data_IF_514335520185
#
_entry.id   IF_514335520185
#
_cell.length_a   1.000
_cell.length_b   1.000
_cell.length_c   1.000
_cell.angle_alpha   90.00
_cell.angle_beta   90.00
_cell.angle_gamma   90.00
#
_symmetry.space_group_name_H-M   'P 1'
#
loop_
_entity.id
_entity.type
_entity.pdbx_description
1 polymer ?
#
# COMPACT_ATOMS: atom_id res chain seq x y z
N UNK A 1 -5.20 -30.03 -14.31
CA UNK A 1 -5.52 -28.96 -15.43
C UNK A 1 -4.87 -27.76 -14.82
N UNK A 2 -3.47 -27.77 -14.44
CA UNK A 2 -3.47 -25.82 -14.05
C UNK A 2 -3.37 -24.93 -15.18
N UNK A 3 -4.47 -24.08 -15.16
CA UNK A 3 -4.56 -22.98 -16.17
C UNK A 3 -3.71 -21.54 -15.19
N UNK A 4 -2.60 -21.12 -15.76
CA UNK A 4 -1.33 -20.45 -15.92
C UNK A 4 -2.33 -18.94 -15.03
N UNK A 5 -3.23 -18.56 -15.52
CA UNK A 5 -4.01 -17.29 -14.52
C UNK A 5 -5.20 -17.74 -14.07
N UNK A 6 -5.79 -18.87 -13.06
CA UNK A 6 -6.91 -18.80 -12.13
C UNK A 6 -6.06 -17.99 -11.37
N UNK A 7 -6.97 -17.73 -10.02
CA UNK A 7 -6.93 -17.15 -8.86
C UNK A 7 -8.07 -17.78 -7.71
N UNK A 8 -8.14 -17.61 -6.68
CA UNK A 8 -8.79 -17.69 -5.61
C UNK A 8 -8.94 -16.51 -4.82
N UNK A 9 -10.56 -15.78 -5.16
CA UNK A 9 -10.71 -14.32 -4.33
C UNK A 9 -11.50 -15.05 -3.02
N UNK A 10 -11.52 -14.42 -2.07
CA UNK A 10 -11.40 -13.85 -0.49
C UNK A 10 -12.30 -12.84 -0.48
N UNK A 11 -13.51 -13.25 0.24
CA UNK A 11 -14.48 -12.38 0.70
C UNK A 11 -14.56 -12.37 1.87
N UNK A 12 -14.21 -11.39 3.16
CA UNK A 12 -14.72 -11.55 4.41
C UNK A 12 -15.70 -10.47 4.93
N UNK A 13 -16.91 -10.85 5.28
CA UNK A 13 -18.01 -10.10 5.70
C UNK A 13 -18.13 -10.14 6.93
N UNK A 14 -17.77 -9.11 7.94
CA UNK A 14 -17.93 -9.10 9.63
C UNK A 14 -19.82 -8.27 9.17
N UNK A 15 -20.12 -8.99 10.44
CA UNK A 15 -22.07 -8.80 10.47
C UNK A 15 -22.01 -8.21 11.82
N UNK A 16 -23.66 -7.26 12.05
CA UNK A 16 -23.51 -7.02 12.67
C UNK A 16 -23.75 -7.34 14.69
N UNK A 17 -24.28 -8.73 13.93
CA UNK A 17 -24.27 -10.12 15.28
C UNK A 17 -22.84 -10.16 15.73
N UNK A 18 -21.35 -9.55 15.32
CA UNK A 18 -19.89 -9.87 15.76
C UNK A 18 -19.70 -10.99 14.39
N UNK A 19 -20.59 -11.89 14.34
CA UNK A 19 -20.49 -13.14 13.28
C UNK A 19 -19.43 -12.85 11.91
N UNK A 20 -18.83 -13.46 11.61
CA UNK A 20 -17.84 -13.33 10.51
C UNK A 20 -17.94 -14.53 9.25
N UNK A 21 -18.11 -13.96 8.07
CA UNK A 21 -18.83 -15.11 7.07
C UNK A 21 -17.41 -14.64 5.74
N UNK A 22 -17.01 -15.74 5.47
CA UNK A 22 -16.07 -16.04 4.21
C UNK A 22 -17.05 -16.27 3.35
N UNK A 23 -16.20 -16.54 2.10
CA UNK A 23 -16.49 -16.33 0.64
C UNK A 23 -15.83 -16.71 -0.23
N UNK A 24 -15.56 -18.11 -0.79
CA UNK A 24 -14.04 -18.31 -1.49
C UNK A 24 -14.79 -18.44 -3.03
N UNK A 25 -14.01 -17.61 -3.94
CA UNK A 25 -14.47 -17.60 -5.92
C UNK A 25 -13.17 -18.00 -6.53
N UNK A 26 -13.58 -18.91 -6.71
CA UNK A 26 -12.43 -19.22 -7.96
C UNK A 26 -12.74 -19.07 -9.29
N UNK A 27 -11.69 -17.98 -9.80
CA UNK A 27 -11.97 -17.58 -11.44
C UNK A 27 -10.86 -18.14 -12.09
N UNK A 28 -11.29 -18.73 -13.38
CA UNK A 28 -10.20 -19.05 -14.30
C UNK A 28 -9.12 -18.33 -15.03
N UNK A 29 -9.90 -16.75 -15.35
CA UNK A 29 -8.56 -16.17 -15.79
C UNK A 29 -8.52 -14.70 -15.20
N UNK A 30 -7.27 -14.51 -14.76
CA UNK A 30 -6.68 -13.49 -13.60
C UNK A 30 -6.97 -11.94 -14.59
N UNK A 31 -7.17 -11.91 -15.93
CA UNK A 31 -7.18 -10.66 -16.95
C UNK A 31 -8.18 -9.30 -16.57
N UNK A 32 -9.63 -10.53 -16.38
CA UNK A 32 -10.94 -9.60 -15.84
C UNK A 32 -10.99 -9.16 -14.49
N UNK A 33 -9.95 -9.88 -13.80
CA UNK A 33 -10.76 -9.70 -12.38
C UNK A 33 -10.06 -8.51 -12.47
N UNK A 34 -8.50 -8.07 -12.49
CA UNK A 34 -7.54 -7.48 -12.46
C UNK A 34 -8.68 -5.84 -13.00
N UNK A 35 -9.48 -5.56 -13.68
CA UNK A 35 -10.01 -4.83 -14.41
C UNK A 35 -11.15 -4.26 -13.10
N UNK A 36 -11.72 -5.48 -13.13
CA UNK A 36 -13.12 -5.51 -11.98
C UNK A 36 -12.80 -4.81 -10.74
N UNK A 37 -11.19 -5.25 -10.03
CA UNK A 37 -10.67 -4.64 -8.35
C UNK A 37 -10.07 -3.64 -8.66
N UNK A 38 -9.95 -2.82 -9.79
CA UNK A 38 -9.08 -2.00 -10.17
C UNK A 38 -9.67 -0.75 -9.67
N UNK A 39 -11.32 -0.27 -9.69
CA UNK A 39 -11.37 0.87 -9.15
C UNK A 39 -11.04 0.64 -7.37
N UNK A 40 -11.35 -0.40 -7.08
CA UNK A 40 -11.03 -0.81 -5.81
C UNK A 40 -9.73 -0.52 -4.91
N UNK A 41 -8.75 -0.75 -5.88
CA UNK A 41 -7.44 -1.00 -5.82
C UNK A 41 -6.90 0.67 -5.95
N UNK A 42 -7.45 1.32 -6.82
CA UNK A 42 -7.12 2.94 -6.96
C UNK A 42 -8.13 3.69 -5.80
N UNK A 43 -9.06 3.00 -5.33
CA UNK A 43 -9.77 3.82 -4.04
C UNK A 43 -8.64 3.83 -2.86
N UNK A 44 -8.82 5.93 -2.74
CA UNK A 44 -8.12 5.62 -1.45
C UNK A 44 -7.95 5.57 0.06
N UNK A 45 -9.39 4.59 -0.03
CA UNK A 45 -9.62 3.74 1.32
C UNK A 45 -8.53 2.73 1.22
N UNK A 46 -8.50 1.82 -0.12
CA UNK A 46 -7.88 0.88 -0.34
C UNK A 46 -5.95 1.16 -0.10
N UNK A 47 -5.81 2.23 -0.78
CA UNK A 47 -4.12 2.46 -0.47
C UNK A 47 -4.09 3.21 0.53
N UNK A 48 -4.80 3.71 1.39
CA UNK A 48 -5.00 3.82 2.97
C UNK A 48 -4.13 2.56 3.68
N UNK A 49 -5.28 1.79 3.69
CA UNK A 49 -5.20 0.72 4.49
C UNK A 49 -3.47 0.04 4.50
N UNK A 50 -3.24 -0.07 2.65
CA UNK A 50 -1.73 -0.79 2.58
C UNK A 50 -0.43 0.01 3.79
N UNK A 51 -0.36 1.01 3.52
CA UNK A 51 0.45 1.82 4.45
C UNK A 51 0.18 2.48 4.88
N UNK A 52 -0.37 2.22 6.75
CA UNK A 52 -0.94 3.20 7.56
C UNK A 52 -0.08 3.65 8.30
N UNK A 53 1.49 3.49 8.30
CA UNK A 53 2.74 4.43 9.14
C UNK A 53 2.35 5.61 8.24
N UNK A 54 2.42 5.44 6.77
CA UNK A 54 2.09 7.12 6.45
C UNK A 54 0.77 7.92 6.56
N UNK A 55 0.21 7.55 7.87
CA UNK A 55 -0.82 7.92 8.46
C UNK A 55 -1.20 7.99 9.94
N UNK A 56 0.31 7.88 10.30
CA UNK A 56 0.66 7.64 12.13
C UNK A 56 0.84 9.21 12.50
N UNK A 57 0.73 9.36 13.21
CA UNK A 57 1.17 10.79 14.36
C UNK A 57 2.38 11.11 14.45
N UNK A 58 2.73 12.29 13.33
CA UNK A 58 4.26 12.34 13.33
C UNK A 58 5.13 12.50 14.62
N UNK A 59 4.20 12.61 15.79
CA UNK A 59 5.53 12.49 16.50
C UNK A 59 5.79 11.20 17.42
N UNK A 60 5.49 10.53 16.61
CA UNK A 60 6.24 9.05 16.84
C UNK A 60 7.13 8.62 15.69
N UNK A 61 7.94 9.72 15.04
CA UNK A 61 8.76 9.93 14.36
C UNK A 61 10.06 10.11 14.59
N UNK A 62 11.35 10.02 15.26
CA UNK A 62 12.39 10.35 15.52
C UNK A 62 13.32 10.99 14.70
N UNK A 63 13.32 10.01 13.62
CA UNK A 63 14.41 11.13 12.26
C UNK A 63 13.54 9.98 11.07
N UNK A 64 14.21 10.90 10.05
CA UNK A 64 13.64 10.32 8.38
C UNK A 64 15.08 10.30 7.85
N UNK A 65 15.63 8.78 7.33
CA UNK A 65 16.97 9.00 6.74
C UNK A 65 16.85 8.80 5.02
N UNK A 66 17.23 9.87 3.95
CA UNK A 66 17.28 9.91 3.07
C UNK A 66 18.56 9.32 2.64
N UNK A 67 17.90 7.74 1.62
CA UNK A 67 19.82 7.24 0.85
C UNK A 67 19.57 7.24 -0.78
N UNK A 68 20.85 8.37 -0.95
CA UNK A 68 21.11 8.10 -2.35
C UNK A 68 22.32 7.31 -2.62
N UNK A 69 23.12 7.19 -3.88
CA UNK A 69 23.55 5.92 -3.95
C UNK A 69 25.48 6.01 -3.39
N UNK A 70 25.81 6.95 -3.04
CA UNK A 70 26.71 7.41 -1.83
C UNK A 70 27.00 7.85 -0.40
N UNK A 71 25.55 8.95 -0.51
CA UNK A 71 25.44 9.14 0.80
C UNK A 71 24.16 9.26 1.51
N UNK A 72 24.01 9.10 2.92
CA UNK A 72 22.58 9.58 3.37
C UNK A 72 22.61 10.62 3.89
N UNK A 73 21.56 10.82 3.97
CA UNK A 73 21.19 11.92 4.54
C UNK A 73 19.79 12.01 5.94
N UNK A 74 20.28 12.18 7.07
CA UNK A 74 19.82 11.94 8.06
C UNK A 74 18.71 13.37 8.80
N UNK A 75 17.41 13.14 8.84
CA UNK A 75 16.54 14.44 8.69
C UNK A 75 15.72 14.80 10.00
N UNK A 76 16.42 15.04 11.22
CA UNK A 76 15.81 15.07 12.61
C UNK A 76 15.19 16.44 12.82
N UNK A 77 14.95 17.74 11.72
CA UNK A 77 13.51 18.57 12.22
C UNK A 77 12.54 18.35 11.54
N UNK A 78 11.53 18.82 12.82
CA UNK A 78 10.11 18.07 12.93
C UNK A 78 9.34 18.35 11.42
N UNK A 79 9.62 20.39 11.81
CA UNK A 79 9.05 21.26 10.21
C UNK A 79 9.44 19.97 8.86
N UNK A 80 10.19 20.07 9.02
CA UNK A 80 10.81 19.17 7.71
C UNK A 80 10.27 17.57 7.72
N UNK A 81 10.34 17.03 8.49
CA UNK A 81 9.43 15.61 8.16
C UNK A 81 8.21 15.97 7.96
N UNK A 82 7.59 16.89 8.96
CA UNK A 82 5.70 16.82 8.45
C UNK A 82 6.13 16.96 6.66
N UNK A 83 6.59 18.06 6.53
CA UNK A 83 6.67 18.34 4.88
C UNK A 83 7.09 17.10 4.07
N UNK A 84 7.94 16.80 4.60
CA UNK A 84 8.07 15.62 3.42
C UNK A 84 6.83 14.23 3.61
N UNK A 85 6.40 13.89 4.98
CA UNK A 85 5.72 13.16 4.63
C UNK A 85 3.90 13.21 4.54
N UNK A 86 3.72 14.65 4.49
CA UNK A 86 2.77 15.34 3.37
C UNK A 86 2.75 15.12 1.81
N UNK A 87 4.06 14.95 1.50
CA UNK A 87 4.50 15.00 0.04
C UNK A 87 4.22 13.47 0.02
N UNK A 88 4.78 12.72 0.38
CA UNK A 88 4.61 11.15 0.36
C UNK A 88 3.05 10.93 0.00
N UNK A 89 2.40 11.40 1.26
CA UNK A 89 1.00 11.39 1.12
C UNK A 89 0.55 11.57 -0.08
N UNK A 90 0.66 12.92 -0.38
CA UNK A 90 0.05 12.86 -1.65
C UNK A 90 0.86 12.27 -2.97
N UNK A 91 1.66 11.99 -3.01
CA UNK A 91 2.08 11.43 -4.36
C UNK A 91 1.39 10.34 -4.41
N UNK A 92 1.90 8.99 -3.10
CA UNK A 92 1.22 7.74 -2.99
C UNK A 92 -0.03 8.17 -3.23
N UNK A 93 -1.45 8.64 -3.21
CA UNK A 93 -2.32 9.06 -3.00
C UNK A 93 -2.98 9.03 -4.52
N UNK A 94 -1.79 10.06 -5.54
CA UNK A 94 -2.62 10.46 -7.01
C UNK A 94 -1.61 9.33 -7.52
N UNK A 95 -0.41 8.21 -6.83
CA UNK A 95 -0.37 7.07 -7.77
C UNK A 95 -1.15 5.82 -7.90
N UNK A 96 -1.28 5.91 -9.32
CA UNK A 96 -2.06 4.49 -9.86
C UNK A 96 -1.34 3.58 -9.13
N UNK A 97 -2.64 1.92 -9.12
CA UNK A 97 -2.25 0.86 -8.19
C UNK A 97 -0.89 0.06 -8.89
N UNK A 98 -0.91 0.06 -9.94
CA UNK A 98 0.06 -0.15 -11.13
C UNK A 98 1.28 0.30 -10.99
N UNK A 99 1.34 1.59 -10.91
CA UNK A 99 2.84 2.50 -10.44
C UNK A 99 3.22 1.99 -8.82
N UNK A 100 2.58 1.79 -8.21
CA UNK A 100 2.44 1.64 -6.42
C UNK A 100 3.42 0.34 -6.69
N UNK A 101 2.60 -0.56 -7.52
CA UNK A 101 2.69 -2.08 -7.15
C UNK A 101 4.35 -2.24 -8.28
N UNK A 102 4.39 -1.46 -9.22
CA UNK A 102 5.94 -1.39 -9.85
C UNK A 102 7.08 -0.76 -9.11
N UNK A 103 7.10 0.17 -8.42
CA UNK A 103 7.90 0.39 -7.13
C UNK A 103 8.24 -0.65 -6.12
N UNK A 104 7.27 -1.33 -5.61
CA UNK A 104 7.90 -2.18 -4.35
C UNK A 104 8.45 -3.48 -5.20
N UNK A 105 8.81 -3.72 -6.17
CA UNK A 105 9.43 -4.74 -6.89
C UNK A 105 10.83 -4.58 -7.30
N UNK A 106 11.12 -2.78 -7.19
CA UNK A 106 12.49 -2.25 -7.65
C UNK A 106 13.19 -1.86 -6.25
N UNK A 107 12.80 -1.72 -5.25
CA UNK A 107 13.93 -1.07 -4.05
C UNK A 107 12.74 -1.32 -2.88
N UNK A 108 13.55 -2.12 -1.72
CA UNK A 108 13.80 -2.57 -0.69
C UNK A 108 14.80 -0.95 0.10
N UNK A 109 14.16 0.00 0.18
CA UNK A 109 14.53 0.96 0.56
C UNK A 109 14.06 0.87 1.80
N UNK A 110 14.78 -0.26 2.98
CA UNK A 110 14.79 -0.66 4.01
C UNK A 110 14.86 0.54 5.38
N UNK A 111 13.47 0.42 5.91
CA UNK A 111 13.47 1.21 7.13
C UNK A 111 13.77 0.48 8.62
N UNK A 112 14.58 0.79 9.32
CA UNK A 112 15.04 -0.31 10.38
C UNK A 112 14.73 0.74 11.20
N UNK A 113 14.21 0.36 12.60
CA UNK A 113 13.56 0.97 13.73
C UNK A 113 14.16 0.89 14.95
#
# INVERSE_FOLDING_TARGET
>A
MYIEESVELFFTYYLENGQKMSRNYFIPSNEKIKEWLRPILNSESYKRSQVKWLYDDISKFSLITLYGNQEHKVITNQSTMIQIIDALKKDYLSASYDEINRSYYQEFASMEF
#
